data_IF_400378759413
#
_entry.id   IF_400378759413
#
_cell.length_a   1.000
_cell.length_b   1.000
_cell.length_c   1.000
_cell.angle_alpha   90.00
_cell.angle_beta   90.00
_cell.angle_gamma   90.00
#
_symmetry.space_group_name_H-M   'P 1'
#
loop_
_entity.id
_entity.type
_entity.pdbx_description
1 polymer ?
#
# COMPACT_ATOMS: atom_id res chain seq x y z
N UNK A 1 10.66 -17.91 -1.93
CA UNK A 1 10.39 -16.11 -2.00
C UNK A 1 11.79 -15.43 -2.16
N UNK A 2 11.02 -13.89 -2.49
CA UNK A 2 12.02 -13.24 -2.94
C UNK A 2 12.77 -12.62 -1.31
N UNK A 3 14.08 -12.64 -1.82
CA UNK A 3 14.91 -12.14 -0.45
C UNK A 3 14.74 -10.87 0.09
N UNK A 4 14.10 -10.30 -0.44
CA UNK A 4 13.05 -9.01 0.35
C UNK A 4 12.48 -9.49 1.37
N UNK A 5 12.27 -10.57 1.44
CA UNK A 5 10.91 -10.73 2.56
C UNK A 5 11.44 -12.31 3.14
N UNK A 6 12.24 -11.98 3.37
CA UNK A 6 13.40 -13.48 4.19
C UNK A 6 13.32 -13.33 5.13
N UNK A 7 13.80 -14.23 5.88
CA UNK A 7 14.36 -13.81 7.44
C UNK A 7 15.44 -12.81 7.79
N UNK A 8 16.13 -12.83 6.56
CA UNK A 8 17.92 -12.42 6.80
C UNK A 8 17.28 -10.98 7.20
N UNK A 9 16.61 -10.53 6.01
CA UNK A 9 16.09 -8.93 5.58
C UNK A 9 15.55 -8.32 6.64
N UNK A 10 14.35 -9.63 7.41
CA UNK A 10 14.05 -8.84 8.79
C UNK A 10 14.47 -8.82 10.22
N UNK A 11 15.57 -9.87 9.79
CA UNK A 11 16.53 -9.98 11.18
C UNK A 11 17.34 -8.73 11.56
N UNK A 12 17.62 -8.56 9.99
CA UNK A 12 18.56 -7.00 9.87
C UNK A 12 17.95 -6.20 10.70
N UNK A 13 16.37 -5.88 10.61
CA UNK A 13 15.45 -5.13 11.45
C UNK A 13 15.06 -5.46 12.78
N UNK A 14 14.95 -6.19 12.78
CA UNK A 14 14.22 -6.85 14.59
C UNK A 14 15.00 -7.69 15.38
N UNK A 15 16.23 -8.23 14.74
CA UNK A 15 17.34 -9.03 15.44
C UNK A 15 16.91 -10.73 15.08
N UNK A 16 17.89 -11.05 15.47
CA UNK A 16 17.64 -12.84 15.44
C UNK A 16 17.54 -13.62 16.37
N UNK A 17 16.03 -13.29 17.11
CA UNK A 17 15.69 -14.30 18.08
C UNK A 17 14.65 -14.94 17.59
N UNK A 18 14.51 -16.37 18.64
CA UNK A 18 13.29 -16.97 18.00
C UNK A 18 11.61 -16.21 18.08
N UNK A 19 11.51 -15.42 19.07
CA UNK A 19 10.41 -14.23 19.36
C UNK A 19 10.34 -13.65 17.63
N UNK A 20 11.37 -13.20 17.25
CA UNK A 20 11.29 -12.42 16.26
C UNK A 20 11.30 -13.36 14.56
N UNK A 21 11.69 -14.54 14.81
CA UNK A 21 11.69 -15.41 13.39
C UNK A 21 9.52 -16.20 13.82
N UNK A 22 9.15 -15.85 15.02
CA UNK A 22 7.71 -16.29 14.87
C UNK A 22 7.25 -14.82 14.73
N UNK A 23 7.60 -13.59 15.31
CA UNK A 23 7.05 -12.69 14.12
C UNK A 23 6.92 -12.73 12.95
N UNK A 24 7.88 -12.93 12.46
CA UNK A 24 7.69 -12.46 10.84
C UNK A 24 7.25 -13.50 10.39
N UNK A 25 7.19 -15.26 10.75
CA UNK A 25 6.59 -15.83 10.11
C UNK A 25 5.09 -16.13 9.94
N UNK A 26 4.76 -15.25 10.81
CA UNK A 26 2.91 -14.44 11.20
C UNK A 26 3.47 -13.26 10.10
N UNK A 27 3.51 -12.37 10.26
CA UNK A 27 3.86 -11.60 8.79
C UNK A 27 3.71 -12.21 7.25
N UNK A 28 4.75 -12.94 7.06
CA UNK A 28 4.37 -14.21 5.99
C UNK A 28 3.32 -14.32 5.66
N UNK A 29 2.64 -15.08 6.88
CA UNK A 29 1.42 -15.92 6.77
C UNK A 29 0.31 -14.96 6.50
N UNK A 30 0.38 -13.96 6.84
CA UNK A 30 -1.13 -12.35 6.87
C UNK A 30 -0.38 -12.05 5.52
N UNK A 31 0.14 -11.98 4.96
CA UNK A 31 0.41 -11.43 3.37
C UNK A 31 0.71 -12.58 2.64
N UNK A 32 0.44 -13.59 3.14
CA UNK A 32 -0.24 -14.74 1.90
C UNK A 32 -1.11 -15.60 2.43
N UNK A 33 -2.46 -14.62 2.87
CA UNK A 33 -3.72 -15.22 3.03
C UNK A 33 -4.04 -15.01 1.01
N UNK A 34 -5.27 -16.32 1.32
CA UNK A 34 -6.17 -16.44 -0.11
C UNK A 34 -6.62 -15.68 -1.03
N UNK A 35 -6.97 -14.89 -0.17
CA UNK A 35 -7.93 -13.57 -0.75
C UNK A 35 -7.51 -12.48 -1.60
N UNK A 36 -6.21 -12.37 -0.66
CA UNK A 36 -4.84 -11.19 -1.45
C UNK A 36 -5.26 -11.90 -2.91
N UNK A 37 -4.69 -10.48 -3.48
CA UNK A 37 -4.86 -10.29 -5.19
C UNK A 37 -3.77 -9.48 -5.39
N UNK A 38 -3.87 -7.98 -4.99
CA UNK A 38 -2.63 -7.38 -5.19
C UNK A 38 -1.78 -6.82 -4.10
N UNK A 39 -2.71 -7.03 -2.65
CA UNK A 39 -1.82 -6.69 -1.52
C UNK A 39 -1.16 -7.86 -0.87
N UNK A 40 -0.48 -8.20 -1.37
CA UNK A 40 0.07 -9.84 -1.13
C UNK A 40 1.88 -9.59 -1.07
N UNK A 41 2.55 -11.19 -0.97
CA UNK A 41 3.78 -10.98 -0.56
C UNK A 41 4.97 -10.24 -1.95
N UNK A 42 4.22 -10.45 -3.02
CA UNK A 42 4.87 -9.28 -4.09
C UNK A 42 4.40 -7.82 -4.52
N UNK A 43 3.45 -7.43 -3.62
CA UNK A 43 3.59 -6.05 -3.48
C UNK A 43 4.20 -5.45 -2.02
N UNK A 44 4.34 -6.51 -1.24
CA UNK A 44 5.40 -6.12 0.21
C UNK A 44 6.45 -6.20 -0.21
N UNK A 45 7.18 -6.99 -1.35
CA UNK A 45 8.47 -7.17 -1.90
C UNK A 45 8.83 -5.63 -2.70
N UNK A 46 7.69 -5.63 -3.56
CA UNK A 46 8.12 -4.15 -4.30
C UNK A 46 8.28 -2.81 -3.50
N UNK A 47 7.24 -2.74 -2.38
CA UNK A 47 7.29 -1.96 -1.24
C UNK A 47 8.96 -1.52 -0.58
N UNK A 48 8.90 -2.85 -0.19
CA UNK A 48 10.04 -2.90 0.81
C UNK A 48 11.44 -3.08 0.00
N UNK A 49 11.47 -3.00 -1.60
CA UNK A 49 12.46 -2.62 -2.99
C UNK A 49 13.11 -0.96 -2.55
N UNK A 50 11.91 -0.71 -3.42
CA UNK A 50 11.75 1.03 -3.37
C UNK A 50 11.79 1.75 -2.45
N UNK A 51 11.82 1.72 -1.14
CA UNK A 51 11.48 2.02 0.65
C UNK A 51 12.92 2.04 0.67
N UNK A 52 13.67 0.84 0.33
CA UNK A 52 15.17 0.34 0.47
C UNK A 52 16.37 1.01 0.03
N UNK A 53 15.71 1.84 -1.45
CA UNK A 53 16.62 2.02 -2.09
C UNK A 53 16.33 3.87 -1.26
N UNK A 54 14.95 4.66 -1.82
CA UNK A 54 14.39 5.66 -1.23
C UNK A 54 15.04 6.27 0.06
N UNK A 55 14.87 5.13 1.65
CA UNK A 55 15.10 5.34 2.45
C UNK A 55 17.20 5.64 2.88
N UNK A 56 17.59 6.01 1.85
CA UNK A 56 19.09 6.10 2.18
C UNK A 56 19.27 6.95 3.07
N UNK A 57 18.82 8.31 3.08
CA UNK A 57 19.14 9.61 3.81
C UNK A 57 17.65 9.64 4.93
N UNK A 58 16.98 8.55 5.06
CA UNK A 58 15.60 8.90 5.55
C UNK A 58 16.49 9.24 7.01
N UNK A 59 15.90 9.61 8.03
CA UNK A 59 15.98 9.85 9.37
C UNK A 59 15.76 9.02 10.21
N UNK A 60 15.05 7.97 9.98
CA UNK A 60 14.67 6.45 10.24
C UNK A 60 14.24 5.03 9.73
N UNK A 61 15.21 5.16 8.59
CA UNK A 61 15.34 3.62 7.37
C UNK A 61 14.40 2.71 8.47
N UNK A 62 15.15 2.23 9.45
CA UNK A 62 14.81 0.95 9.99
C UNK A 62 13.05 0.98 10.01
N UNK A 63 12.93 2.06 10.75
CA UNK A 63 11.12 2.59 10.96
C UNK A 63 10.33 2.11 10.05
N UNK A 64 10.78 3.15 8.89
CA UNK A 64 10.08 3.04 7.21
C UNK A 64 10.18 1.48 6.46
N UNK A 65 11.35 1.22 6.82
CA UNK A 65 11.42 -0.48 6.52
C UNK A 65 10.03 -1.43 7.40
N UNK A 66 10.10 -1.16 8.39
CA UNK A 66 9.87 -1.93 9.11
C UNK A 66 7.82 -1.16 9.25
N UNK A 67 7.45 -0.36 9.03
CA UNK A 67 6.27 0.09 8.86
C UNK A 67 5.88 -0.75 7.43
N UNK A 68 6.88 -0.75 6.27
CA UNK A 68 6.44 -1.40 4.70
C UNK A 68 6.33 -2.74 5.27
N UNK A 69 6.36 -3.29 6.30
CA UNK A 69 5.87 -4.53 6.91
C UNK A 69 4.78 -5.40 7.27
N UNK A 70 4.25 -3.69 7.92
CA UNK A 70 2.99 -3.52 8.54
C UNK A 70 2.18 -3.26 7.86
N UNK A 71 2.06 -2.12 6.55
CA UNK A 71 0.99 -1.42 6.45
C UNK A 71 -0.08 -1.83 6.51
N UNK A 72 0.15 -2.77 5.05
CA UNK A 72 -1.38 -4.11 4.91
C UNK A 72 -1.50 -5.21 5.53
N UNK A 73 -0.44 -5.56 7.05
CA UNK A 73 -0.82 -6.83 7.36
C UNK A 73 -2.13 -7.47 7.58
N UNK A 74 -2.86 -6.56 8.12
CA UNK A 74 -3.90 -6.65 8.33
C UNK A 74 -4.81 -5.95 6.78
N UNK A 75 -5.72 -7.03 6.69
CA UNK A 75 -6.36 -6.58 4.95
C UNK A 75 -7.31 -7.31 4.76
N UNK A 76 -8.51 -6.59 4.92
CA UNK A 76 -10.18 -7.05 5.05
C UNK A 76 -10.80 -6.18 4.02
N UNK A 77 -10.87 -6.06 2.75
CA UNK A 77 -11.73 -5.20 1.75
C UNK A 77 -13.16 -4.21 2.37
N UNK A 78 -13.82 -5.13 3.04
CA UNK A 78 -14.81 -4.78 3.65
C UNK A 78 -14.94 -4.33 5.21
N UNK A 79 -14.08 -4.10 5.42
CA UNK A 79 -13.29 -2.88 7.06
C UNK A 79 -13.04 -1.54 6.58
N UNK A 80 -13.36 -0.69 6.79
CA UNK A 80 -12.71 0.72 7.15
C UNK A 80 -11.61 1.15 7.82
N UNK A 81 -11.39 -0.01 8.64
CA UNK A 81 -9.86 0.64 9.25
C UNK A 81 -9.08 -0.50 9.64
N UNK A 82 -8.56 -0.85 8.19
CA UNK A 82 -7.64 -1.70 8.20
C UNK A 82 -6.00 -1.18 8.65
N UNK A 83 -5.96 0.28 8.79
CA UNK A 83 -4.52 0.56 9.04
C UNK A 83 -4.57 0.50 10.38
N UNK A 84 -5.85 1.19 11.22
CA UNK A 84 -5.50 1.03 12.85
C UNK A 84 -5.32 -0.43 13.26
N UNK A 85 -6.03 -1.19 12.64
CA UNK A 85 -5.72 -2.67 12.98
C UNK A 85 -4.47 -2.68 12.74
N UNK A 86 -3.62 -2.60 11.76
CA UNK A 86 -2.52 -3.19 11.08
C UNK A 86 -1.57 -2.38 11.92
N UNK A 87 -1.61 -1.19 12.48
CA UNK A 87 -0.70 0.09 12.95
C UNK A 87 -1.00 -0.56 15.06
N UNK A 88 -1.81 -1.42 15.04
CA UNK A 88 -2.11 -1.87 16.61
C UNK A 88 -1.36 -3.15 16.58
N UNK A 89 -1.13 -4.02 15.26
CA UNK A 89 -0.44 -5.38 15.28
C UNK A 89 1.19 -5.13 15.11
N UNK A 90 1.39 -3.43 14.49
CA UNK A 90 2.33 -3.49 14.42
C UNK A 90 2.76 -2.88 15.99
N UNK A 91 2.49 -2.20 16.97
CA UNK A 91 2.90 -1.73 18.35
C UNK A 91 3.06 -3.22 19.28
N UNK A 92 2.50 -4.04 18.61
CA UNK A 92 2.00 -5.55 19.62
C UNK A 92 3.00 -6.46 19.05
N UNK A 93 3.78 -6.49 17.63
CA UNK A 93 4.34 -7.49 17.32
C UNK A 93 5.74 -6.97 17.27
N UNK A 94 6.13 -5.39 17.37
CA UNK A 94 7.37 -5.44 17.47
C UNK A 94 8.17 -4.92 19.02
N UNK A 95 7.23 -4.90 20.11
CA UNK A 95 7.52 -4.93 21.30
C UNK A 95 8.56 -5.60 21.49
N UNK A 96 9.43 -4.94 22.33
CA UNK A 96 10.77 -6.05 22.74
C UNK A 96 11.66 -6.50 21.81
N UNK A 97 11.09 -6.12 20.52
CA UNK A 97 11.72 -6.31 19.91
C UNK A 97 12.92 -5.65 19.15
N UNK A 98 12.71 -4.08 18.98
CA UNK A 98 12.92 -2.54 18.74
C UNK A 98 12.83 -1.78 20.11
N UNK A 99 13.30 -0.56 19.71
CA UNK A 99 13.57 0.04 20.71
C UNK A 99 12.20 1.23 20.61
N UNK A 100 11.20 1.41 21.80
CA UNK A 100 9.81 2.17 22.20
C UNK A 100 9.54 3.11 21.26
N UNK A 101 10.59 4.15 20.96
CA UNK A 101 10.47 5.36 20.25
C UNK A 101 9.97 4.89 18.95
N UNK A 102 10.90 3.90 18.24
CA UNK A 102 11.01 2.93 16.83
C UNK A 102 9.69 2.36 16.86
N UNK A 103 8.90 1.70 17.57
CA UNK A 103 7.30 1.05 17.36
C UNK A 103 6.56 2.48 17.68
N UNK A 104 6.76 3.49 18.08
CA UNK A 104 5.78 4.16 17.75
C UNK A 104 6.06 5.30 16.42
N UNK A 105 6.71 5.16 15.59
CA UNK A 105 7.79 5.93 14.43
C UNK A 105 6.64 4.96 13.53
N UNK A 106 6.98 3.33 13.60
CA UNK A 106 6.27 2.38 12.85
C UNK A 106 5.23 2.88 13.02
N UNK A 107 4.45 2.85 13.79
CA UNK A 107 2.68 3.27 14.37
C UNK A 107 2.10 4.74 13.05
N UNK A 108 2.88 5.30 13.49
CA UNK A 108 2.47 6.98 13.30
C UNK A 108 2.75 7.01 11.58
N UNK A 109 3.67 5.80 11.18
CA UNK A 109 3.83 5.53 9.40
C UNK A 109 2.98 4.64 8.80
N UNK A 110 2.70 3.66 9.38
CA UNK A 110 1.45 2.42 8.83
C UNK A 110 -0.17 3.41 9.29
N UNK A 111 -0.26 4.24 10.28
CA UNK A 111 -1.51 5.41 10.20
C UNK A 111 -1.76 6.21 8.79
N UNK A 112 -0.19 6.53 8.50
CA UNK A 112 0.10 7.79 7.41
C UNK A 112 -1.07 7.11 6.20
N UNK A 113 -0.70 5.63 5.99
CA UNK A 113 -1.31 5.01 4.93
C UNK A 113 -2.77 4.96 4.25
N UNK A 114 -3.38 5.63 5.17
CA UNK A 114 -5.34 6.08 5.30
C UNK A 114 -4.94 7.14 4.50
N UNK A 115 -4.32 7.83 4.06
CA UNK A 115 -4.08 9.35 3.23
C UNK A 115 -2.77 9.42 2.08
N UNK A 116 -2.01 8.84 2.38
CA UNK A 116 -0.98 8.82 1.53
C UNK A 116 -0.32 10.40 1.33
N UNK A 117 -0.48 11.44 2.56
CA UNK A 117 -0.31 12.64 2.53
C UNK A 117 0.46 12.90 3.45
N UNK A 118 1.89 12.79 3.33
CA UNK A 118 3.10 13.00 4.68
C UNK A 118 3.15 14.41 4.28
N UNK A 119 3.20 15.45 5.68
CA UNK A 119 3.69 16.48 5.08
C UNK A 119 5.00 17.30 5.11
N UNK A 120 5.08 17.98 4.17
CA UNK A 120 6.64 18.34 3.76
C UNK A 120 7.83 18.08 4.25
N UNK A 121 7.82 18.12 5.75
CA UNK A 121 9.13 17.64 6.78
C UNK A 121 9.11 16.57 7.08
N UNK A 122 8.29 15.46 6.45
CA UNK A 122 8.22 14.41 7.05
C UNK A 122 8.36 13.80 5.72
N UNK A 123 9.76 13.51 6.65
CA UNK A 123 10.98 12.54 5.03
C UNK A 123 10.66 10.74 5.09
N UNK A 124 10.58 10.48 6.62
CA UNK A 124 10.17 8.83 6.65
C UNK A 124 8.73 8.87 5.73
N UNK A 125 7.83 9.19 6.65
CA UNK A 125 6.23 8.97 5.54
C UNK A 125 6.46 9.44 4.38
N UNK A 126 6.95 10.37 3.70
CA UNK A 126 7.62 10.43 2.07
C UNK A 126 7.99 9.24 1.52
N UNK A 127 8.77 8.85 2.27
CA UNK A 127 9.41 7.78 1.87
C UNK A 127 8.48 6.64 1.40
N UNK A 128 7.93 6.18 2.90
CA UNK A 128 6.60 5.34 2.69
C UNK A 128 5.92 4.88 1.54
N UNK A 129 4.90 6.27 1.71
CA UNK A 129 4.04 6.60 0.30
C UNK A 129 4.36 6.89 -0.48
N UNK A 130 5.76 7.35 -1.11
CA UNK A 130 6.33 7.22 -2.67
C UNK A 130 6.53 5.32 -2.84
N UNK A 131 6.48 4.86 -1.89
CA UNK A 131 7.13 3.64 -2.06
C UNK A 131 6.04 2.45 -1.88
N UNK A 132 4.67 2.72 -1.40
CA UNK A 132 3.64 2.16 -1.66
C UNK A 132 3.14 2.37 -2.95
N UNK A 133 2.86 3.90 -3.21
CA UNK A 133 2.47 4.10 -4.48
C UNK A 133 3.11 4.10 -5.93
N UNK A 134 4.30 3.86 -6.00
CA UNK A 134 4.95 3.40 -6.88
C UNK A 134 4.13 2.86 -8.02
N UNK A 135 3.45 1.54 -7.83
CA UNK A 135 2.69 0.90 -8.74
C UNK A 135 2.14 2.08 -10.00
N UNK A 136 1.56 2.72 -9.23
CA UNK A 136 0.63 4.16 -10.08
C UNK A 136 1.45 4.20 -11.25
N UNK A 137 2.96 4.44 -11.08
CA UNK A 137 3.54 4.98 -11.91
C UNK A 137 4.39 4.43 -12.84
N UNK A 138 3.69 2.71 -13.03
CA UNK A 138 4.70 1.83 -13.68
C UNK A 138 4.02 1.87 -15.37
N UNK A 139 4.48 1.14 -16.15
CA UNK A 139 4.10 1.36 -17.27
C UNK A 139 2.80 0.62 -17.45
N UNK A 140 1.74 1.39 -18.43
CA UNK A 140 0.74 1.11 -18.55
C UNK A 140 -0.29 -0.49 -18.56
N UNK A 141 0.59 -1.12 -18.84
CA UNK A 141 0.26 -2.93 -19.07
C UNK A 141 0.45 -3.04 -17.57
N UNK A 142 1.02 -2.66 -16.67
CA UNK A 142 1.74 -3.30 -15.44
C UNK A 142 0.43 -2.49 -14.67
N UNK A 143 0.01 -1.75 -14.62
CA UNK A 143 -0.90 -0.59 -14.23
C UNK A 143 -1.93 -1.24 -14.01
N UNK A 144 -2.64 -1.98 -15.46
CA UNK A 144 -3.81 -2.40 -15.90
C UNK A 144 -3.40 -4.16 -15.41
N UNK A 145 -2.81 -4.15 -15.01
CA UNK A 145 -2.50 -5.45 -13.92
C UNK A 145 -2.81 -5.41 -12.29
N UNK A 146 -2.27 -4.46 -11.83
CA UNK A 146 -2.64 -4.05 -10.44
C UNK A 146 -3.93 -3.27 -10.64
N UNK A 147 -4.28 -2.47 -11.16
CA UNK A 147 -6.20 -1.97 -11.13
C UNK A 147 -6.95 -3.58 -11.45
N UNK A 148 -6.47 -4.55 -12.05
CA UNK A 148 -7.48 -5.75 -11.92
C UNK A 148 -7.47 -6.60 -10.97
N UNK A 149 -6.16 -6.38 -10.51
CA UNK A 149 -6.46 -7.50 -9.32
C UNK A 149 -6.86 -6.72 -7.69
N UNK A 150 -6.87 -5.19 -7.87
CA UNK A 150 -7.75 -4.85 -7.09
C UNK A 150 -8.94 -4.73 -7.15
N UNK A 151 -9.31 -5.04 -8.24
CA UNK A 151 -10.67 -5.41 -8.79
C UNK A 151 -11.15 -6.68 -8.08
N UNK A 152 -10.37 -7.70 -8.30
CA UNK A 152 -10.51 -9.02 -7.84
C UNK A 152 -10.81 -8.88 -6.27
N UNK A 153 -10.22 -8.30 -5.39
CA UNK A 153 -10.30 -7.72 -4.00
C UNK A 153 -11.38 -7.88 -3.45
N UNK A 154 -12.23 -6.81 -4.55
CA UNK A 154 -13.10 -6.38 -4.24
C UNK A 154 -14.54 -7.26 -4.60
N UNK A 155 -14.13 -8.10 -5.68
CA UNK A 155 -15.43 -9.48 -5.74
C UNK A 155 -16.53 -10.13 -5.27
N UNK A 156 -16.66 -9.45 -3.91
CA UNK A 156 -18.20 -9.57 -3.92
C UNK A 156 -18.97 -8.49 -3.62
N UNK A 157 -18.11 -7.21 -4.00
CA UNK A 157 -18.79 -5.64 -4.12
C UNK A 157 -19.86 -6.31 -5.93
N UNK A 158 -21.06 -5.51 -6.25
CA UNK A 158 -21.38 -5.35 -7.36
C UNK A 158 -20.35 -4.35 -8.26
N UNK A 159 -20.59 -4.80 -9.44
CA UNK A 159 -19.71 -3.81 -10.72
C UNK A 159 -20.20 -1.99 -10.57
N UNK A 160 -21.34 -1.94 -9.83
CA UNK A 160 -21.87 -0.37 -9.62
C UNK A 160 -21.06 0.20 -8.33
N UNK A 161 -21.11 -0.56 -7.18
CA UNK A 161 -20.91 -0.34 -5.86
C UNK A 161 -18.71 -0.51 -5.84
N UNK A 162 -18.20 -0.84 -6.64
CA UNK A 162 -16.73 -0.96 -6.75
C UNK A 162 -16.75 0.19 -7.35
N UNK A 163 -17.02 0.37 -8.71
CA UNK A 163 -16.88 1.30 -9.81
C UNK A 163 -17.18 2.98 -8.71
N UNK A 164 -17.90 2.92 -7.78
CA UNK A 164 -17.97 4.15 -7.52
C UNK A 164 -17.37 4.14 -6.28
N UNK A 165 -16.93 3.17 -5.73
CA UNK A 165 -16.20 3.44 -4.40
C UNK A 165 -14.18 3.38 -5.02
N UNK A 166 -14.16 3.10 -6.13
CA UNK A 166 -12.58 3.34 -6.93
C UNK A 166 -12.59 4.15 -7.45
N UNK A 167 -13.71 5.10 -7.95
CA UNK A 167 -13.75 6.49 -8.86
C UNK A 167 -13.60 7.59 -7.60
N UNK A 168 -14.25 7.03 -6.58
CA UNK A 168 -13.34 8.41 -5.09
C UNK A 168 -12.09 7.96 -4.61
N UNK A 169 -11.57 6.50 -5.19
CA UNK A 169 -9.97 6.76 -4.10
C UNK A 169 -9.17 6.96 -5.05
N UNK A 170 -9.59 7.40 -6.77
CA UNK A 170 -8.97 8.04 -7.92
C UNK A 170 -8.77 9.34 -7.79
N UNK A 171 -10.46 9.77 -7.52
CA UNK A 171 -10.07 11.33 -7.23
C UNK A 171 -9.62 11.87 -5.79
N UNK A 172 -9.33 11.23 -4.98
CA UNK A 172 -8.80 11.62 -4.02
C UNK A 172 -7.55 11.69 -4.28
N UNK A 173 -6.74 10.31 -4.81
CA UNK A 173 -5.45 10.29 -4.69
C UNK A 173 -4.80 11.66 -5.84
N UNK A 174 -5.90 11.95 -6.70
CA UNK A 174 -5.71 13.46 -8.48
C UNK A 174 -5.61 14.52 -7.60
N UNK A 175 -6.41 14.63 -6.51
CA UNK A 175 -6.31 15.70 -5.59
C UNK A 175 -5.08 16.10 -4.84
N UNK A 176 -4.24 15.36 -4.30
CA UNK A 176 -3.09 15.63 -3.98
C UNK A 176 -2.84 16.41 -4.90
N UNK A 177 -2.24 17.44 -4.09
CA UNK A 177 -1.14 18.61 -4.74
C UNK A 177 0.24 17.64 -5.31
N UNK A 178 0.74 16.44 -5.01
CA UNK A 178 1.83 15.88 -5.05
C UNK A 178 1.63 14.37 -4.63
N UNK A 179 1.56 13.82 -5.73
CA UNK A 179 1.45 12.46 -5.48
C UNK A 179 2.73 11.76 -4.90
N UNK A 180 4.11 12.30 -5.46
CA UNK A 180 5.14 11.53 -4.76
C UNK A 180 5.52 13.20 -4.04
N UNK A 181 6.47 12.64 -2.83
CA UNK A 181 6.62 13.73 -1.95
C UNK A 181 8.32 14.16 -2.47
N UNK A 182 9.08 12.74 -2.45
CA UNK A 182 10.62 13.08 -2.61
C UNK A 182 10.71 13.71 -3.98
N UNK A 183 12.25 14.16 -4.44
CA UNK A 183 12.65 14.14 -5.43
C UNK A 183 12.86 13.96 -6.11
N UNK A 184 13.81 12.81 -5.82
CA UNK A 184 13.84 11.29 -6.26
C UNK A 184 13.54 10.61 -7.35
N UNK A 185 12.06 10.93 -7.52
CA UNK A 185 11.21 9.78 -7.73
C UNK A 185 9.95 11.10 -8.63
N UNK A 186 10.73 12.37 -8.49
CA UNK A 186 9.64 13.38 -9.24
C UNK A 186 9.33 13.54 -11.22
N UNK A 187 9.81 12.18 -11.74
CA UNK A 187 9.66 11.75 -13.22
C UNK A 187 8.36 11.16 -12.89
N UNK A 188 7.92 10.30 -11.96
CA UNK A 188 7.36 8.92 -11.70
C UNK A 188 5.53 9.59 -11.60
N UNK A 189 5.60 11.12 -11.31
CA UNK A 189 4.34 11.99 -11.46
C UNK A 189 3.11 12.13 -12.35
N UNK A 190 3.91 12.88 -13.76
CA UNK A 190 3.35 12.40 -15.38
C UNK A 190 2.73 11.44 -15.59
N UNK A 191 3.31 10.15 -14.96
CA UNK A 191 3.04 8.94 -15.56
C UNK A 191 1.63 8.21 -14.30
N UNK A 192 1.95 8.67 -13.20
CA UNK A 192 1.09 8.09 -12.78
C UNK A 192 -0.19 8.52 -12.78
N UNK A 193 -0.05 10.28 -12.90
CA UNK A 193 -1.90 11.20 -13.23
C UNK A 193 -2.16 10.41 -14.61
N UNK A 194 -1.08 10.12 -15.44
CA UNK A 194 -1.82 9.59 -16.99
C UNK A 194 -2.68 8.40 -16.38
N UNK A 195 -1.88 7.43 -15.82
CA UNK A 195 -3.01 5.78 -15.41
C UNK A 195 -3.73 6.43 -14.67
N UNK A 196 -3.87 7.08 -13.70
CA UNK A 196 -5.19 7.51 -12.79
C UNK A 196 -6.09 8.08 -13.52
N UNK A 197 -6.02 8.83 -14.73
CA UNK A 197 -6.97 9.27 -15.30
C UNK A 197 -7.12 8.79 -16.48
N UNK A 198 -6.68 7.78 -16.92
CA UNK A 198 -6.93 6.94 -17.77
C UNK A 198 -8.07 5.80 -17.33
N UNK A 199 -7.98 5.37 -16.02
CA UNK A 199 -8.60 4.42 -14.86
C UNK A 199 -10.09 5.15 -14.70
N UNK A 200 -9.85 6.52 -14.29
CA UNK A 200 -11.06 7.01 -14.01
C UNK A 200 -12.17 7.41 -15.29
N UNK A 201 -11.70 7.90 -16.51
CA UNK A 201 -12.30 7.92 -17.52
C UNK A 201 -13.13 7.19 -18.08
N UNK A 202 -12.15 5.64 -18.07
CA UNK A 202 -12.87 4.28 -17.95
C UNK A 202 -14.07 3.95 -17.31
N UNK A 203 -14.10 4.12 -16.13
CA UNK A 203 -14.71 3.80 -15.08
C UNK A 203 -15.98 4.81 -15.43
N UNK A 204 -15.84 5.96 -15.83
CA UNK A 204 -16.99 6.88 -15.75
C UNK A 204 -17.58 6.70 -17.12
N UNK A 205 -17.23 6.12 -18.12
CA UNK A 205 -18.01 5.77 -19.67
C UNK A 205 -18.74 4.58 -19.31
N UNK A 206 -17.98 3.57 -17.92
CA UNK A 206 -18.82 2.48 -18.49
C UNK A 206 -20.15 2.94 -17.67
N UNK A 207 -19.99 3.88 -16.29
CA UNK A 207 -21.28 3.92 -15.36
C UNK A 207 -22.19 4.65 -16.18
N UNK A 208 -21.57 5.59 -17.30
CA UNK A 208 -22.62 6.22 -18.14
C UNK A 208 -23.62 5.06 -19.06
N UNK A 209 -22.38 4.10 -19.72
CA UNK A 209 -23.35 3.38 -20.39
C UNK A 209 -24.90 2.54 -19.71
N UNK A 210 -23.99 1.97 -18.67
CA UNK A 210 -24.91 0.73 -17.51
C UNK A 210 -26.66 1.83 -16.83
N UNK A 211 -26.16 3.20 -17.37
CA UNK A 211 -27.40 4.04 -16.71
C UNK A 211 -28.21 4.04 -18.07
N UNK A 212 -27.86 4.58 -18.71
CA UNK A 212 -28.57 4.53 -20.70
C UNK A 212 -29.09 3.06 -20.74
N UNK A 213 -28.78 1.92 -20.28
CA UNK A 213 -29.16 0.93 -20.55
C UNK A 213 -30.82 0.34 -20.43
N UNK A 214 -31.90 0.41 -21.49
CA UNK A 214 -33.26 0.64 -20.83
C UNK A 214 -33.43 -0.86 -20.03
N UNK A 215 -34.45 -0.87 -18.84
CA UNK A 215 -34.30 -2.18 -18.26
C UNK A 215 -35.65 -3.06 -19.17
N UNK A 216 -35.09 -4.05 -19.11
CA UNK A 216 -35.34 -4.78 -19.79
C UNK A 216 -36.95 -5.84 -19.24
N UNK A 217 -38.15 -5.25 -19.79
CA UNK A 217 -39.01 -5.88 -19.09
C UNK A 217 -39.10 -7.19 -19.30
N UNK A 218 -39.42 -7.67 -17.87
CA UNK A 218 -39.22 -9.35 -17.73
C UNK A 218 -41.11 -9.44 -17.55
#
# INVERSE_FOLDING_TARGET
>A
MSTLVGFDAWAALAGDSPTSRTEWAALVAAWSEPHRRYHDLAHLAAVLGVAGELATDAPDRDAVLLAAWYHDVVYDPQRSDNEEVSAARARAGLRGLVPDDRVEEVVRLVLLTATHDPEDDDANGAVLCDADLAVLAGPPDAYAVYASAVRAEYGHLSDEVFTAGRIAVLEQLLALPRLYRLPAVADWEPRARANLAAELSLLRSRASSDADRPLADG
#
